data_IF_701214619232
#
_entry.id   IF_701214619232
#
_cell.length_a   1.000
_cell.length_b   1.000
_cell.length_c   1.000
_cell.angle_alpha   90.00
_cell.angle_beta   90.00
_cell.angle_gamma   90.00
#
_symmetry.space_group_name_H-M   'P 1'
#
loop_
_entity.id
_entity.type
_entity.pdbx_description
1 polymer ?
#
# COMPACT_ATOMS: atom_id res chain seq x y z
N UNK A 1 33.50 -23.56 -26.88
CA UNK A 1 34.46 -22.39 -26.51
C UNK A 1 34.96 -22.79 -25.72
N UNK A 2 36.13 -22.66 -25.25
CA UNK A 2 37.16 -23.58 -24.66
C UNK A 2 36.99 -22.19 -23.32
N UNK A 3 36.57 -23.06 -22.00
CA UNK A 3 36.48 -22.46 -20.98
C UNK A 3 37.75 -21.71 -19.93
N UNK A 4 37.73 -20.32 -20.99
CA UNK A 4 39.14 -20.19 -19.94
C UNK A 4 38.95 -19.93 -18.38
N UNK A 5 40.38 -20.49 -17.92
CA UNK A 5 40.95 -20.68 -16.76
C UNK A 5 40.43 -19.53 -15.92
N UNK A 6 39.62 -19.25 -15.03
CA UNK A 6 39.05 -18.38 -14.13
C UNK A 6 40.57 -17.88 -13.21
N UNK A 7 41.20 -17.15 -13.81
CA UNK A 7 42.21 -16.76 -12.64
C UNK A 7 41.44 -16.15 -12.08
N UNK A 8 41.83 -16.89 -10.27
CA UNK A 8 41.53 -16.48 -9.15
C UNK A 8 41.14 -15.04 -8.83
N UNK A 9 41.64 -13.69 -9.04
CA UNK A 9 41.71 -12.72 -9.53
C UNK A 9 40.34 -12.02 -10.15
N UNK A 10 40.32 -12.69 -11.36
CA UNK A 10 38.94 -12.06 -12.20
C UNK A 10 37.27 -12.99 -11.29
N UNK A 11 37.38 -14.23 -10.88
CA UNK A 11 36.45 -14.69 -9.86
C UNK A 11 35.97 -14.18 -8.75
N UNK A 12 37.03 -13.08 -8.24
CA UNK A 12 36.96 -12.49 -6.89
C UNK A 12 35.92 -10.89 -7.61
N UNK A 13 36.53 -10.60 -8.61
CA UNK A 13 36.10 -9.63 -9.58
C UNK A 13 34.62 -9.25 -9.55
N UNK A 14 33.93 -10.67 -10.01
CA UNK A 14 32.80 -10.83 -10.22
C UNK A 14 32.07 -11.18 -9.15
N UNK A 15 32.14 -11.75 -8.43
CA UNK A 15 31.63 -11.92 -6.80
C UNK A 15 31.35 -10.68 -6.24
N UNK A 16 32.30 -9.78 -5.72
CA UNK A 16 32.43 -8.23 -5.34
C UNK A 16 31.19 -7.90 -6.08
N UNK A 17 31.34 -7.52 -7.60
CA UNK A 17 30.26 -6.78 -8.46
C UNK A 17 28.41 -7.23 -8.23
N UNK A 18 28.58 -9.00 -7.86
CA UNK A 18 27.53 -9.46 -8.15
C UNK A 18 27.12 -9.30 -6.42
N UNK A 19 27.63 -9.05 -5.10
CA UNK A 19 27.09 -8.59 -4.00
C UNK A 19 26.90 -7.31 -4.11
N UNK A 20 27.56 -6.10 -4.73
CA UNK A 20 27.03 -5.06 -4.91
C UNK A 20 25.62 -5.18 -5.50
N UNK A 21 25.20 -5.77 -6.79
CA UNK A 21 23.98 -5.66 -7.53
C UNK A 21 23.00 -6.52 -6.95
N UNK A 22 23.50 -7.06 -5.89
CA UNK A 22 22.10 -7.76 -4.89
C UNK A 22 21.84 -7.05 -3.34
N UNK A 23 22.84 -6.03 -2.79
CA UNK A 23 22.47 -5.48 -1.97
C UNK A 23 21.76 -3.64 -2.62
N UNK A 24 22.10 -3.89 -3.84
CA UNK A 24 21.26 -2.54 -4.38
C UNK A 24 20.19 -2.96 -4.41
N UNK A 25 19.47 -4.09 -5.10
CA UNK A 25 18.22 -4.67 -5.47
C UNK A 25 17.56 -4.86 -3.86
N UNK A 26 18.07 -5.40 -3.23
CA UNK A 26 17.47 -5.86 -2.03
C UNK A 26 16.88 -4.55 -1.19
N UNK A 27 17.89 -3.41 -1.27
CA UNK A 27 17.37 -2.28 -0.45
C UNK A 27 15.91 -1.63 -1.34
N UNK A 28 15.94 -1.61 -3.07
CA UNK A 28 14.80 -1.53 -3.70
C UNK A 28 13.73 -2.06 -3.26
N UNK A 29 13.69 -3.21 -2.81
CA UNK A 29 12.90 -4.65 -2.98
C UNK A 29 11.71 -4.34 -1.19
N UNK A 30 13.08 -3.73 -0.31
CA UNK A 30 12.36 -3.58 1.19
C UNK A 30 11.40 -2.55 1.25
N UNK A 31 11.67 -1.37 0.46
CA UNK A 31 11.17 -0.22 0.14
C UNK A 31 9.79 -0.34 0.40
N UNK A 32 9.53 -1.26 -0.97
CA UNK A 32 8.07 -1.18 -1.68
C UNK A 32 7.21 -2.07 -0.46
N UNK A 33 7.18 -3.05 0.68
CA UNK A 33 6.45 -4.06 1.10
C UNK A 33 5.51 -3.05 2.61
N UNK A 34 6.18 -2.46 2.60
CA UNK A 34 5.37 -1.48 3.70
C UNK A 34 4.04 -0.78 3.65
N UNK A 35 3.03 -1.64 2.87
CA UNK A 35 1.80 -1.21 3.13
C UNK A 35 1.22 -1.24 4.48
N UNK A 36 1.07 0.15 4.97
CA UNK A 36 0.46 0.02 6.49
C UNK A 36 -0.74 -0.41 7.10
N UNK A 37 -0.62 -1.68 7.67
CA UNK A 37 -2.07 -1.99 7.96
C UNK A 37 -2.64 -1.26 9.16
N UNK A 38 -3.63 -0.96 8.98
CA UNK A 38 -4.63 -0.20 9.72
C UNK A 38 -5.69 -0.97 10.53
N UNK A 39 -5.29 -1.28 11.69
CA UNK A 39 -6.58 -1.87 12.54
C UNK A 39 -7.90 -0.44 12.83
N UNK A 40 -8.78 -0.40 13.00
CA UNK A 40 -9.78 0.68 12.97
C UNK A 40 -10.92 -0.24 14.19
N UNK A 41 -10.40 -0.32 15.22
CA UNK A 41 -11.29 -0.86 16.57
C UNK A 41 -12.24 0.10 16.51
N UNK A 42 -12.51 1.18 16.20
CA UNK A 42 -13.68 2.05 16.37
C UNK A 42 -14.43 2.73 15.63
N UNK A 43 -15.59 3.16 15.87
CA UNK A 43 -16.59 4.26 14.93
C UNK A 43 -16.17 5.12 14.14
N UNK A 44 -14.58 6.11 14.61
CA UNK A 44 -14.09 6.65 13.57
C UNK A 44 -12.83 6.73 13.88
N UNK A 45 -11.85 6.67 12.61
CA UNK A 45 -10.40 6.62 12.46
C UNK A 45 -10.16 6.95 12.25
N UNK A 46 -8.77 8.35 12.27
CA UNK A 46 -7.93 8.98 12.15
C UNK A 46 -6.36 8.66 11.66
N UNK A 47 -5.98 8.85 10.33
CA UNK A 47 -4.49 8.40 10.33
C UNK A 47 -3.82 9.42 9.00
N UNK A 48 -2.95 9.44 9.24
CA UNK A 48 -1.89 10.18 8.04
C UNK A 48 -1.58 9.23 7.02
N UNK A 49 -1.95 9.59 5.88
CA UNK A 49 -0.69 8.74 4.69
C UNK A 49 -0.36 9.77 4.19
N UNK A 50 1.23 9.59 3.63
CA UNK A 50 2.05 10.38 3.25
C UNK A 50 1.79 11.93 3.46
N UNK A 51 1.53 12.08 4.61
CA UNK A 51 1.30 13.51 5.19
C UNK A 51 -0.01 13.98 4.82
N UNK A 52 -1.02 13.00 4.52
CA UNK A 52 -2.51 13.81 4.46
C UNK A 52 -3.15 13.17 5.02
N UNK A 53 -4.72 13.96 5.85
CA UNK A 53 -4.70 13.39 7.11
C UNK A 53 -6.40 12.39 6.32
N UNK A 54 -6.82 11.38 6.45
CA UNK A 54 -7.99 10.61 6.32
C UNK A 54 -8.50 9.94 7.80
N UNK A 55 -9.45 10.67 7.41
CA UNK A 55 -10.93 10.12 8.54
C UNK A 55 -11.76 9.11 7.90
N UNK A 56 -12.39 8.15 8.43
CA UNK A 56 -12.90 6.78 8.24
C UNK A 56 -14.07 6.98 8.94
N UNK A 57 -15.00 7.46 9.06
CA UNK A 57 -16.03 6.62 9.88
C UNK A 57 -17.47 5.85 9.45
N UNK A 58 -17.16 4.81 10.52
CA UNK A 58 -17.84 3.75 10.95
C UNK A 58 -19.63 3.86 11.21
N UNK A 59 -20.57 3.51 10.67
CA UNK A 59 -22.08 3.76 10.58
C UNK A 59 -22.44 2.39 10.99
N UNK A 60 -23.35 1.99 11.05
CA UNK A 60 -24.41 1.14 11.13
C UNK A 60 -24.86 0.38 10.14
N UNK A 61 -24.56 0.84 9.09
CA UNK A 61 -24.82 0.57 7.73
C UNK A 61 -23.89 0.92 6.63
N UNK A 62 -23.63 1.85 6.62
CA UNK A 62 -22.70 2.51 5.98
C UNK A 62 -21.13 3.42 6.37
N UNK A 63 -20.15 2.94 5.52
CA UNK A 63 -18.75 3.28 6.11
C UNK A 63 -18.48 5.07 5.18
N UNK A 64 -17.95 5.72 5.61
CA UNK A 64 -17.53 6.96 4.93
C UNK A 64 -16.52 7.39 5.23
N UNK A 65 -15.53 7.44 4.03
CA UNK A 65 -14.11 7.41 3.97
C UNK A 65 -13.98 9.46 3.51
N UNK A 66 -13.11 10.01 4.05
CA UNK A 66 -12.55 11.01 4.24
C UNK A 66 -11.50 11.44 3.82
N UNK A 67 -10.87 12.31 1.92
CA UNK A 67 -9.61 12.25 2.18
C UNK A 67 -9.49 13.03 0.65
N UNK A 68 -8.50 12.88 0.13
CA UNK A 68 -8.21 13.96 -0.95
C UNK A 68 -8.43 12.60 -2.27
N UNK A 69 -9.30 13.03 -2.71
CA UNK A 69 -9.83 12.29 -3.88
C UNK A 69 -9.08 12.27 -5.81
N UNK A 70 -8.41 13.71 -5.74
CA UNK A 70 -7.46 13.44 -6.14
C UNK A 70 -6.06 12.95 -6.39
N UNK A 71 -5.53 12.31 -5.13
CA UNK A 71 -4.16 12.00 -5.04
C UNK A 71 -4.60 10.69 -4.73
N UNK A 72 -5.59 10.15 -4.38
CA UNK A 72 -6.10 9.00 -4.00
C UNK A 72 -6.87 7.87 -4.23
N UNK A 73 -7.09 6.54 -4.22
CA UNK A 73 -8.12 5.81 -4.74
C UNK A 73 -8.53 4.97 -4.19
N UNK A 74 -9.51 4.77 -3.28
CA UNK A 74 -10.05 3.40 -2.45
C UNK A 74 -10.43 1.96 -3.54
N UNK A 75 -10.40 0.64 -2.75
CA UNK A 75 -10.58 -0.46 -3.25
C UNK A 75 -11.39 -0.91 -2.03
N UNK A 76 -12.03 -1.50 -2.38
CA UNK A 76 -13.12 -2.68 -1.47
C UNK A 76 -13.17 -3.52 -2.11
N UNK A 77 -12.42 -4.97 -1.33
CA UNK A 77 -12.69 -6.73 -2.58
C UNK A 77 -12.29 -6.60 -4.27
N UNK A 78 -11.07 -5.61 -4.43
CA UNK A 78 -10.62 -5.11 -5.35
C UNK A 78 -11.34 -4.54 -6.62
N UNK A 79 -12.72 -3.89 -6.14
CA UNK A 79 -13.37 -3.22 -6.99
C UNK A 79 -13.36 -2.12 -6.34
N UNK A 80 -12.75 -0.96 -7.28
CA UNK A 80 -12.88 0.74 -6.87
C UNK A 80 -14.18 1.68 -6.83
N UNK A 81 -13.75 2.08 -5.34
CA UNK A 81 -14.87 2.92 -5.19
C UNK A 81 -15.01 4.36 -6.00
N UNK A 82 -15.85 4.75 -6.52
CA UNK A 82 -15.58 6.03 -7.02
C UNK A 82 -15.98 7.01 -5.80
N UNK A 83 -15.14 8.07 -5.58
CA UNK A 83 -15.39 9.48 -4.65
C UNK A 83 -16.46 9.85 -5.30
N UNK A 84 -17.72 10.81 -3.98
CA UNK A 84 -18.83 11.47 -4.87
C UNK A 84 -17.77 13.10 -5.09
N UNK A 85 -18.19 13.21 -6.09
CA UNK A 85 -17.54 14.73 -7.20
C UNK A 85 -18.07 15.54 -5.95
N UNK A 86 -18.78 15.77 -5.45
CA UNK A 86 -19.08 17.20 -3.80
C UNK A 86 -17.73 17.28 -3.04
N UNK A 87 -17.94 16.26 -2.21
CA UNK A 87 -16.62 16.02 -1.27
C UNK A 87 -15.91 15.17 -0.80
N UNK A 88 -15.23 14.47 -2.05
CA UNK A 88 -14.05 13.97 -2.26
C UNK A 88 -14.30 12.63 -1.24
N UNK A 89 -15.29 12.29 -0.60
CA UNK A 89 -15.49 11.19 0.16
C UNK A 89 -16.02 9.85 -0.31
N UNK A 90 -15.74 8.88 -0.01
CA UNK A 90 -15.90 7.23 -0.36
C UNK A 90 -17.33 6.80 0.69
N UNK A 91 -18.60 6.61 0.22
CA UNK A 91 -19.38 5.67 0.44
C UNK A 91 -19.06 4.28 0.71
N UNK A 92 -19.59 3.46 0.88
CA UNK A 92 -19.28 2.13 1.13
C UNK A 92 -20.70 1.32 2.32
N UNK A 93 -21.41 0.58 1.57
CA UNK A 93 -22.34 0.08 2.13
C UNK A 93 -21.74 -0.78 3.11
N UNK A 94 -22.20 -1.36 4.39
CA UNK A 94 -21.76 -2.68 4.96
C UNK A 94 -22.01 -3.99 4.85
N UNK A 95 -23.66 -3.77 3.91
CA UNK A 95 -24.22 -5.06 3.19
C UNK A 95 -23.38 -5.86 2.78
N UNK A 96 -22.24 -5.38 2.16
CA UNK A 96 -21.38 -6.19 1.52
C UNK A 96 -20.90 -6.50 2.15
N UNK A 97 -20.07 -7.97 2.51
CA UNK A 97 -19.04 -8.57 3.08
C UNK A 97 -17.92 -8.00 2.38
N UNK A 98 -16.89 -7.48 3.11
CA UNK A 98 -15.50 -6.89 2.78
C UNK A 98 -14.21 -7.44 3.66
N UNK A 99 -13.70 -8.14 3.33
CA UNK A 99 -12.36 -8.39 3.98
C UNK A 99 -11.63 -7.21 4.27
N UNK A 100 -11.28 -6.16 3.71
CA UNK A 100 -10.75 -5.36 4.12
C UNK A 100 -10.93 -4.05 3.18
N UNK A 101 -10.47 -3.14 3.52
CA UNK A 101 -10.73 -1.88 2.62
C UNK A 101 -9.25 -1.07 2.21
N UNK A 102 -8.32 -1.03 0.73
CA UNK A 102 -7.45 -0.73 0.31
C UNK A 102 -7.16 0.53 -0.13
N UNK A 103 -6.60 1.65 0.46
CA UNK A 103 -6.46 3.07 0.05
C UNK A 103 -5.12 3.42 -0.32
N UNK A 104 -5.26 3.38 -1.52
CA UNK A 104 -3.96 3.41 -2.51
C UNK A 104 -3.71 5.14 -2.82
N UNK A 105 -2.27 5.67 -2.78
CA UNK A 105 -1.73 6.65 -3.34
C UNK A 105 -1.58 6.65 -5.03
N UNK A 106 -1.80 7.21 -6.08
CA UNK A 106 -1.78 7.62 -7.56
C UNK A 106 -0.62 7.57 -7.79
N UNK A 107 0.06 8.86 -7.30
CA UNK A 107 1.40 9.29 -7.35
C UNK A 107 2.54 7.84 -7.19
N UNK A 108 2.99 7.70 -5.90
CA UNK A 108 3.81 6.84 -5.69
C UNK A 108 3.60 5.12 -5.09
N UNK A 109 1.94 5.31 -5.64
CA UNK A 109 2.16 3.87 -5.26
C UNK A 109 1.39 3.17 -3.68
N UNK A 110 2.10 3.65 -2.69
CA UNK A 110 1.65 3.42 -1.26
C UNK A 110 0.42 3.10 -0.94
N UNK A 111 0.46 2.36 -0.20
CA UNK A 111 -1.58 1.74 0.05
C UNK A 111 -1.07 1.82 2.06
N UNK A 112 -2.89 1.88 2.00
CA UNK A 112 -3.31 1.60 3.36
C UNK A 112 -3.81 0.37 3.44
N UNK A 113 -4.07 -0.92 4.37
CA UNK A 113 -4.57 -1.59 3.86
C UNK A 113 -5.78 -1.33 5.45
N UNK A 114 -6.91 -1.17 5.40
CA UNK A 114 -7.69 -0.62 6.62
C UNK A 114 -8.58 -2.08 6.89
N UNK A 115 -8.20 -2.79 8.23
CA UNK A 115 -9.01 -3.80 8.67
C UNK A 115 -10.04 -3.27 9.36
N UNK A 116 -11.36 -3.33 9.08
CA UNK A 116 -12.12 -3.31 10.32
C UNK A 116 -12.53 -4.50 11.30
N UNK A 117 -12.57 -4.92 12.45
CA UNK A 117 -12.90 -5.66 12.96
C UNK A 117 -13.77 -5.28 14.05
N UNK A 118 -15.24 -6.26 13.78
CA UNK A 118 -16.32 -6.15 14.88
C UNK A 118 -15.84 -7.06 15.94
N UNK A 119 -15.82 -6.40 16.95
CA UNK A 119 -15.95 -6.97 18.57
C UNK A 119 -16.75 -8.01 18.51
#
# INVERSE_FOLDING_TARGET
MPAQKLTPARLTQIVVMLLILIAAFTWRTLDQDQGNIINCVVKTCQFSLNKQPFEIRVTEHDIYIVGDSDKFRVSVNNNIVSADKNNSNWLISKQQKYDHILITNKENGDYVKVIHKEK
#
